data_IF_286425051976
#
_entry.id   IF_286425051976
#
_cell.length_a   1.000
_cell.length_b   1.000
_cell.length_c   1.000
_cell.angle_alpha   90.00
_cell.angle_beta   90.00
_cell.angle_gamma   90.00
#
_symmetry.space_group_name_H-M   'P 1'
#
loop_
_entity.id
_entity.type
_entity.pdbx_description
1 polymer ?
#
# COMPACT_ATOMS: atom_id res chain seq x y z
N UNK A 1 26.63 46.17 1.94
CA UNK A 1 26.14 46.36 0.78
C UNK A 1 25.30 45.68 0.74
N UNK A 2 24.06 45.97 0.50
CA UNK A 2 23.55 47.53 -0.40
C UNK A 2 22.83 48.10 1.25
N UNK A 3 23.29 49.13 1.73
CA UNK A 3 23.46 50.42 1.34
C UNK A 3 21.96 51.07 0.46
N UNK A 4 21.50 52.00 1.64
CA UNK A 4 21.29 53.39 1.26
C UNK A 4 20.55 54.09 0.56
N UNK A 5 19.78 55.11 0.50
CA UNK A 5 19.24 56.16 -0.15
C UNK A 5 17.67 56.11 -0.64
N UNK A 6 16.66 56.64 0.05
CA UNK A 6 16.64 58.10 0.19
C UNK A 6 15.59 58.43 -0.85
N UNK A 7 14.45 59.19 -0.44
CA UNK A 7 14.12 60.16 -1.29
C UNK A 7 13.44 61.13 -0.12
N UNK A 8 14.04 62.56 0.16
CA UNK A 8 14.16 63.81 0.51
C UNK A 8 12.39 64.15 0.15
N UNK A 9 11.30 64.44 0.67
CA UNK A 9 11.49 66.31 0.21
C UNK A 9 11.00 66.63 1.19
N UNK A 10 11.67 68.15 1.72
CA UNK A 10 11.09 69.06 2.48
C UNK A 10 9.96 69.77 2.96
N UNK A 11 9.27 70.12 3.42
CA UNK A 11 8.00 70.78 3.53
C UNK A 11 7.57 71.76 4.70
N UNK A 12 8.70 73.06 4.99
CA UNK A 12 8.28 74.03 6.27
C UNK A 12 7.07 74.14 6.93
N UNK A 13 7.00 74.57 7.85
CA UNK A 13 6.85 75.17 8.92
C UNK A 13 5.32 75.28 8.49
N UNK A 14 4.08 75.54 9.58
CA UNK A 14 3.13 75.91 9.96
C UNK A 14 2.42 75.74 11.08
N UNK A 15 2.93 76.62 12.45
CA UNK A 15 2.30 76.41 13.32
C UNK A 15 0.54 76.04 13.24
N UNK A 16 -0.02 75.37 14.21
CA UNK A 16 -1.54 75.79 14.67
C UNK A 16 -1.48 75.50 16.16
N UNK A 17 -1.62 76.82 16.98
CA UNK A 17 -1.38 76.14 18.51
C UNK A 17 -3.66 75.78 18.59
N UNK A 18 -3.38 74.22 18.92
CA UNK A 18 -4.44 74.26 19.28
C UNK A 18 -4.88 74.64 21.27
N UNK A 19 -5.85 75.28 21.26
CA UNK A 19 -6.29 75.67 22.56
C UNK A 19 -6.40 74.70 23.20
N UNK A 20 -5.78 74.73 24.58
CA UNK A 20 -6.02 73.86 25.50
C UNK A 20 -7.79 74.78 26.23
N UNK A 21 -8.44 73.48 25.80
CA UNK A 21 -10.07 74.13 26.09
C UNK A 21 -9.65 73.64 27.43
N UNK A 22 -10.20 74.69 28.64
CA UNK A 22 -10.60 74.36 29.91
C UNK A 22 -11.96 73.69 30.52
N UNK A 23 -11.73 72.59 30.34
CA UNK A 23 -12.61 71.74 30.42
C UNK A 23 -12.47 71.41 32.07
N UNK A 24 -13.66 72.19 33.25
CA UNK A 24 -13.71 72.28 34.64
C UNK A 24 -14.13 70.74 34.74
N UNK A 25 -13.07 70.34 35.23
CA UNK A 25 -13.30 68.49 35.76
C UNK A 25 -13.18 68.98 37.24
N UNK A 26 -14.12 69.57 38.20
CA UNK A 26 -14.00 69.67 39.97
C UNK A 26 -13.67 68.16 40.10
N UNK A 27 -12.75 67.52 40.20
CA UNK A 27 -12.24 66.63 41.20
C UNK A 27 -11.28 67.13 42.19
N UNK A 28 -12.39 67.48 43.42
CA UNK A 28 -11.40 67.72 44.49
C UNK A 28 -10.07 66.91 44.77
N UNK A 29 -9.11 67.77 45.03
CA UNK A 29 -7.75 66.99 45.46
C UNK A 29 -8.27 66.67 46.76
N UNK A 30 -8.31 65.11 46.97
CA UNK A 30 -7.90 64.37 48.03
C UNK A 30 -6.66 64.77 48.71
N UNK A 31 -6.66 65.77 49.24
CA UNK A 31 -5.95 66.41 50.48
C UNK A 31 -6.19 65.60 51.55
N UNK A 32 -6.22 64.79 52.05
CA UNK A 32 -6.52 64.21 53.38
C UNK A 32 -5.48 65.07 54.24
N UNK A 33 -6.07 65.68 54.84
CA UNK A 33 -5.95 67.03 55.60
C UNK A 33 -4.75 66.50 56.81
N UNK A 34 -3.66 66.49 55.78
CA UNK A 34 -2.24 66.13 56.75
C UNK A 34 -2.34 66.87 58.30
N UNK A 35 -3.12 68.39 58.32
CA UNK A 35 -3.00 68.73 59.46
C UNK A 35 -3.71 67.84 60.80
N UNK A 36 -5.50 67.65 60.27
CA UNK A 36 -6.03 66.89 61.07
C UNK A 36 -5.39 65.55 61.68
N UNK A 37 -4.61 65.01 60.56
CA UNK A 37 -3.68 63.76 61.03
C UNK A 37 -2.74 63.56 62.46
N UNK A 38 -2.23 65.17 61.93
CA UNK A 38 -1.20 65.15 62.65
C UNK A 38 -1.57 66.47 64.04
N UNK A 39 -2.69 66.54 64.19
CA UNK A 39 -2.98 67.31 65.30
C UNK A 39 -4.02 66.16 65.95
N UNK A 40 -4.80 65.33 65.27
CA UNK A 40 -4.99 63.65 66.02
C UNK A 40 -4.26 62.89 66.52
N UNK A 41 -2.92 62.78 66.09
CA UNK A 41 -1.65 62.24 66.38
C UNK A 41 -1.16 63.03 67.65
N UNK A 42 -0.80 63.85 67.69
CA UNK A 42 -0.18 65.18 69.07
C UNK A 42 -1.10 64.99 70.20
N UNK A 43 -2.58 64.40 70.00
CA UNK A 43 -3.21 64.57 71.36
C UNK A 43 -3.13 63.52 72.51
N UNK A 44 -2.70 62.24 71.53
CA UNK A 44 -2.98 60.53 71.35
C UNK A 44 -1.39 60.23 72.96
N UNK A 45 -2.26 59.66 73.74
CA UNK A 45 -0.22 59.28 74.90
C UNK A 45 0.03 58.65 73.90
N UNK A 46 1.73 58.82 74.45
CA UNK A 46 2.52 58.11 73.40
C UNK A 46 1.97 56.01 73.39
N UNK A 47 1.80 55.82 74.35
CA UNK A 47 1.51 54.73 74.15
C UNK A 47 0.46 54.18 73.27
N UNK A 48 -0.77 54.70 72.85
CA UNK A 48 -1.20 54.74 71.99
C UNK A 48 -1.08 55.19 70.37
N UNK A 49 -0.09 55.61 70.53
CA UNK A 49 0.92 56.07 68.97
C UNK A 49 1.43 54.88 68.84
N UNK A 50 2.33 54.34 70.18
CA UNK A 50 2.81 53.15 69.66
C UNK A 50 2.04 52.05 69.79
N UNK A 51 0.51 51.76 69.65
CA UNK A 51 -0.44 50.82 68.97
C UNK A 51 -0.86 51.27 67.95
N UNK A 52 -1.15 52.46 67.84
CA UNK A 52 -1.40 52.76 65.98
C UNK A 52 -0.15 52.53 64.99
N UNK A 53 1.14 52.94 65.49
CA UNK A 53 2.07 52.39 64.49
C UNK A 53 2.30 50.77 64.70
N UNK A 54 1.72 50.44 65.61
CA UNK A 54 2.18 48.45 65.67
C UNK A 54 1.01 48.08 64.70
N UNK A 55 0.11 48.54 64.45
CA UNK A 55 -1.53 48.14 63.80
C UNK A 55 -1.22 48.43 62.58
N UNK A 56 -0.62 50.05 62.42
CA UNK A 56 -0.67 50.12 61.00
C UNK A 56 0.65 49.02 60.25
N UNK A 57 1.76 48.99 60.59
CA UNK A 57 2.33 48.39 60.53
C UNK A 57 2.07 46.75 60.00
N UNK A 58 1.31 46.37 61.79
CA UNK A 58 0.70 44.65 61.06
C UNK A 58 0.02 44.66 59.65
N UNK A 59 -0.94 45.30 59.65
CA UNK A 59 -1.91 45.72 58.38
C UNK A 59 -1.46 45.78 57.23
N UNK A 60 -0.17 46.38 57.21
CA UNK A 60 0.78 46.84 55.54
C UNK A 60 1.77 45.25 55.50
N UNK A 61 2.25 44.75 56.20
CA UNK A 61 2.68 44.18 56.26
C UNK A 61 1.68 42.40 56.17
N UNK A 62 0.26 42.28 56.25
CA UNK A 62 -0.77 41.14 56.03
C UNK A 62 -1.11 41.85 54.53
N UNK A 63 -1.14 42.98 54.43
CA UNK A 63 -1.93 43.31 52.83
C UNK A 63 -0.90 42.99 51.83
N UNK A 64 0.78 42.96 52.21
CA UNK A 64 1.90 43.04 51.33
C UNK A 64 1.79 41.37 51.00
N UNK A 65 1.78 40.51 52.33
CA UNK A 65 1.63 39.02 52.30
C UNK A 65 0.49 38.27 51.24
N UNK A 66 -1.13 39.48 51.85
CA UNK A 66 -1.62 39.07 50.39
C UNK A 66 -1.92 39.06 49.26
N UNK A 67 -1.42 40.23 49.16
CA UNK A 67 -0.89 40.78 47.72
C UNK A 67 0.21 40.26 46.82
N UNK A 68 0.94 39.44 47.18
CA UNK A 68 2.06 38.86 46.79
C UNK A 68 1.97 37.05 47.11
N UNK A 69 1.27 36.51 47.85
CA UNK A 69 0.46 35.31 47.86
C UNK A 69 -0.50 34.65 46.78
N UNK A 70 -1.35 36.07 47.01
CA UNK A 70 -2.56 35.24 46.30
C UNK A 70 -2.14 35.24 44.49
N UNK A 71 -1.56 35.74 43.65
CA UNK A 71 -0.68 36.02 42.37
C UNK A 71 -0.04 34.47 42.34
N UNK A 72 0.78 34.03 42.88
CA UNK A 72 1.35 32.98 43.50
C UNK A 72 0.41 31.57 43.33
N UNK A 73 -0.42 31.69 44.32
CA UNK A 73 -1.17 30.69 44.12
C UNK A 73 -2.23 30.49 42.58
N UNK A 74 -2.45 31.56 42.27
CA UNK A 74 -3.56 31.64 41.04
C UNK A 74 -2.42 30.90 39.67
N UNK A 75 -1.44 31.24 39.77
CA UNK A 75 -0.38 30.89 38.80
C UNK A 75 -0.36 29.24 38.92
N UNK A 76 0.30 28.94 40.53
CA UNK A 76 -0.13 27.34 40.55
C UNK A 76 -1.22 26.55 40.57
N UNK A 77 -2.15 27.22 40.60
CA UNK A 77 -3.57 26.16 40.25
C UNK A 77 -4.03 26.49 38.79
N UNK A 78 -3.73 27.41 38.18
CA UNK A 78 -3.42 27.71 36.80
C UNK A 78 -2.40 26.27 36.07
N UNK A 79 -1.12 26.22 36.42
CA UNK A 79 -0.28 25.50 36.23
C UNK A 79 -0.91 24.09 36.21
N UNK A 80 -1.44 23.72 37.50
CA UNK A 80 -1.80 22.58 37.54
C UNK A 80 -2.81 21.85 36.89
N UNK A 81 -4.17 23.00 36.59
CA UNK A 81 -5.15 22.88 35.61
C UNK A 81 -4.53 22.37 34.52
N UNK A 82 -3.65 23.06 33.47
CA UNK A 82 -2.77 23.23 32.64
C UNK A 82 -2.28 21.68 32.40
N UNK A 83 -1.78 21.53 33.17
CA UNK A 83 -0.43 19.63 33.69
C UNK A 83 -1.99 18.54 33.45
N UNK A 84 -3.17 19.21 34.08
CA UNK A 84 -3.93 18.08 34.05
C UNK A 84 -4.58 17.85 32.86
N UNK A 85 -5.07 19.16 32.05
CA UNK A 85 -5.63 19.37 30.78
C UNK A 85 -4.79 18.30 29.82
N UNK A 86 -3.40 18.85 29.54
CA UNK A 86 -2.65 17.84 28.78
C UNK A 86 -2.28 16.58 29.43
N UNK A 87 -2.42 16.34 30.36
CA UNK A 87 -2.52 14.79 30.87
C UNK A 87 -3.40 14.35 30.04
N UNK A 88 -4.65 14.97 30.27
CA UNK A 88 -5.82 13.34 29.48
C UNK A 88 -5.85 13.94 27.88
N UNK A 89 -5.28 14.75 27.48
CA UNK A 89 -4.94 14.92 26.07
C UNK A 89 -4.10 14.08 25.48
N UNK A 90 -2.88 13.87 26.48
CA UNK A 90 -1.98 12.75 26.19
C UNK A 90 -2.70 11.35 26.35
N UNK A 91 -3.53 11.61 27.18
CA UNK A 91 -4.12 10.01 27.57
C UNK A 91 -5.52 9.76 26.25
N UNK A 92 -6.00 10.37 25.82
CA UNK A 92 -6.68 10.48 24.47
C UNK A 92 -5.78 10.42 23.41
N UNK A 93 -5.31 11.04 22.84
CA UNK A 93 -4.04 10.62 21.53
C UNK A 93 -3.63 9.09 22.20
N UNK A 94 -3.04 8.69 23.57
CA UNK A 94 -2.83 7.59 23.30
C UNK A 94 -3.73 6.31 22.69
N UNK A 95 -4.79 6.48 23.45
CA UNK A 95 -5.86 5.41 22.80
C UNK A 95 -6.39 5.51 21.53
N UNK A 96 -6.11 6.55 21.00
CA UNK A 96 -6.31 7.41 19.41
C UNK A 96 -5.05 6.25 18.55
N UNK A 97 -4.09 6.11 18.88
CA UNK A 97 -2.64 6.02 18.82
C UNK A 97 -3.17 4.05 18.39
N UNK A 98 -3.41 3.44 19.72
CA UNK A 98 -3.50 2.43 19.95
C UNK A 98 -4.73 1.75 19.12
N UNK A 99 -5.39 2.63 19.02
CA UNK A 99 -6.74 1.69 18.36
C UNK A 99 -6.46 2.23 16.47
N UNK A 100 -5.62 3.18 16.29
CA UNK A 100 -5.31 3.13 14.72
C UNK A 100 -4.59 1.91 14.36
N UNK A 101 -3.34 1.67 15.30
CA UNK A 101 -2.32 0.48 15.67
C UNK A 101 -2.83 -0.79 15.00
N UNK A 102 -3.86 -0.94 16.01
CA UNK A 102 -4.67 -2.46 16.49
C UNK A 102 -5.54 -2.00 14.87
N UNK A 103 -6.44 -1.36 14.17
CA UNK A 103 -7.40 -1.71 13.10
C UNK A 103 -6.20 -1.94 11.87
N UNK A 104 -5.15 -0.73 12.01
CA UNK A 104 -4.24 -1.54 11.01
C UNK A 104 -3.51 -2.07 10.73
N UNK A 105 -3.08 -2.86 11.74
CA UNK A 105 -2.68 -4.63 12.12
C UNK A 105 -3.75 -5.16 11.73
N UNK A 106 -4.52 -5.45 11.90
CA UNK A 106 -5.86 -6.45 11.78
C UNK A 106 -6.37 -5.93 9.97
N UNK A 107 -6.16 -5.03 9.49
CA UNK A 107 -6.11 -4.73 8.41
C UNK A 107 -4.94 -5.43 7.14
N UNK A 108 -3.78 -5.20 8.06
CA UNK A 108 -2.72 -5.80 6.97
C UNK A 108 -2.70 -7.43 6.99
N UNK A 109 -3.21 -7.79 8.03
CA UNK A 109 -3.22 -9.26 8.42
C UNK A 109 -4.49 -9.51 7.54
N UNK A 110 -5.18 -9.15 7.40
CA UNK A 110 -6.37 -9.38 6.30
C UNK A 110 -5.99 -9.21 4.87
N UNK A 111 -5.29 -8.56 4.35
CA UNK A 111 -4.88 -8.37 3.19
C UNK A 111 -3.99 -9.44 3.19
N UNK A 112 -2.94 -9.64 4.12
CA UNK A 112 -2.11 -10.92 4.12
C UNK A 112 -2.20 -11.94 4.07
N UNK A 113 -3.82 -12.64 4.83
CA UNK A 113 -4.29 -13.69 4.20
C UNK A 113 -5.10 -13.99 2.78
N UNK A 114 -5.48 -12.64 2.74
CA UNK A 114 -6.61 -12.49 1.43
C UNK A 114 -5.72 -13.12 0.08
N UNK A 115 -4.12 -12.51 -0.19
CA UNK A 115 -3.10 -12.79 -1.02
C UNK A 115 -2.42 -14.13 -1.20
N UNK A 116 -2.64 -14.38 0.46
CA UNK A 116 -1.95 -15.66 0.57
C UNK A 116 -2.80 -16.88 -0.06
N UNK A 117 -4.75 -16.54 -0.02
CA UNK A 117 -5.34 -17.50 -0.68
C UNK A 117 -5.26 -17.15 -1.89
N UNK A 118 -5.08 -15.85 -2.81
CA UNK A 118 -5.36 -15.83 -3.90
C UNK A 118 -3.91 -16.49 -4.51
N UNK A 119 -2.66 -16.47 -4.20
CA UNK A 119 -1.24 -17.44 -4.15
C UNK A 119 -1.88 -18.91 -4.39
N UNK A 120 -2.44 -19.38 -3.40
CA UNK A 120 -2.81 -20.53 -3.42
C UNK A 120 -3.52 -20.92 -4.38
N UNK A 121 -4.92 -20.22 -4.80
CA UNK A 121 -5.77 -20.62 -5.68
C UNK A 121 -5.22 -20.17 -7.08
N UNK A 122 -3.85 -19.58 -7.40
CA UNK A 122 -3.52 -19.30 -8.81
C UNK A 122 -2.41 -20.48 -8.81
N UNK A 123 -1.63 -20.31 -7.59
CA UNK A 123 -1.01 -22.14 -7.66
C UNK A 123 -1.74 -23.36 -8.52
N UNK A 124 -2.72 -23.41 -7.38
CA UNK A 124 -3.67 -25.06 -7.85
C UNK A 124 -4.11 -24.78 -9.38
N UNK A 125 -3.98 -23.31 -9.79
CA UNK A 125 -4.46 -23.18 -11.44
C UNK A 125 -3.75 -23.54 -11.91
N UNK A 126 -2.68 -23.37 -12.09
CA UNK A 126 -1.18 -23.40 -12.75
C UNK A 126 -0.87 -25.25 -12.17
N UNK A 127 -0.98 -25.73 -11.38
CA UNK A 127 -0.61 -27.20 -11.25
C UNK A 127 -1.94 -27.69 -11.97
N UNK A 128 -2.91 -27.17 -11.99
CA UNK A 128 -4.05 -28.03 -12.90
C UNK A 128 -3.82 -27.81 -14.45
N UNK A 129 -3.18 -26.93 -15.17
CA UNK A 129 -2.62 -26.44 -16.06
C UNK A 129 -1.77 -27.30 -16.85
N UNK A 130 -0.80 -27.96 -15.22
CA UNK A 130 0.52 -28.65 -15.66
C UNK A 130 0.06 -30.06 -15.99
N UNK A 131 -0.40 -30.46 -14.91
CA UNK A 131 -1.23 -32.03 -14.83
C UNK A 131 -1.88 -31.86 -16.94
N UNK A 132 -2.48 -31.19 -17.59
CA UNK A 132 -2.72 -31.23 -18.70
C UNK A 132 -1.65 -30.86 -19.68
N UNK A 133 -0.44 -30.79 -19.54
CA UNK A 133 1.02 -31.27 -20.32
C UNK A 133 1.42 -32.42 -20.21
N UNK A 134 1.10 -32.94 -21.03
CA UNK A 134 1.37 -34.39 -21.71
C UNK A 134 2.93 -34.42 -21.41
N UNK A 135 3.56 -35.67 -20.57
CA UNK A 135 5.14 -35.53 -21.36
C UNK A 135 5.38 -36.57 -22.39
N UNK A 136 5.77 -36.17 -23.56
CA UNK A 136 6.05 -36.31 -25.04
C UNK A 136 5.86 -38.10 -24.90
N UNK A 137 7.04 -38.54 -24.24
CA UNK A 137 6.79 -40.19 -24.27
C UNK A 137 5.34 -40.83 -23.59
N UNK A 138 4.35 -40.09 -23.18
CA UNK A 138 3.20 -40.84 -23.19
C UNK A 138 2.12 -41.11 -24.55
N UNK A 139 2.99 -39.66 -25.90
CA UNK A 139 2.15 -39.83 -26.60
C UNK A 139 1.91 -40.77 -28.06
N UNK A 140 3.09 -41.52 -27.82
CA UNK A 140 3.46 -42.80 -28.84
C UNK A 140 2.64 -43.94 -28.55
N UNK A 141 2.67 -44.00 -27.16
CA UNK A 141 1.68 -45.81 -25.95
C UNK A 141 0.31 -45.13 -26.35
N UNK A 142 -0.28 -44.11 -26.00
CA UNK A 142 -1.27 -43.37 -25.83
C UNK A 142 -2.13 -43.66 -27.73
N UNK A 143 -1.59 -42.89 -28.72
CA UNK A 143 -1.73 -43.31 -29.81
C UNK A 143 -2.08 -45.11 -30.26
N UNK A 144 -0.82 -45.57 -29.95
CA UNK A 144 -1.21 -46.90 -30.14
C UNK A 144 -2.15 -47.83 -29.36
N UNK A 145 -2.40 -47.13 -28.58
CA UNK A 145 -3.26 -48.13 -27.54
C UNK A 145 -4.46 -47.23 -28.21
N UNK A 146 -5.02 -46.29 -28.43
CA UNK A 146 -6.52 -46.35 -29.22
C UNK A 146 -6.48 -46.91 -30.43
N UNK A 147 -5.31 -46.95 -31.24
CA UNK A 147 -5.13 -47.41 -32.66
C UNK A 147 -5.67 -49.27 -32.59
N UNK A 148 -5.14 -49.84 -31.28
CA UNK A 148 -5.79 -51.01 -31.58
C UNK A 148 -7.11 -51.21 -31.18
N UNK A 149 -7.95 -50.53 -31.40
CA UNK A 149 -9.29 -50.02 -30.93
C UNK A 149 -9.84 -50.05 -32.56
N UNK A 150 -9.06 -49.80 -33.64
CA UNK A 150 -9.46 -49.59 -35.16
C UNK A 150 -8.62 -50.12 -35.67
N UNK A 151 -8.70 -51.48 -35.99
CA UNK A 151 -8.00 -52.43 -37.03
C UNK A 151 -8.03 -52.27 -38.07
N UNK A 152 -9.22 -51.75 -39.05
CA UNK A 152 -9.25 -51.00 -40.23
C UNK A 152 -7.58 -49.99 -40.59
N UNK A 153 -7.17 -49.78 -39.20
CA UNK A 153 -6.29 -48.45 -39.58
C UNK A 153 -5.13 -49.08 -39.39
N UNK A 154 -3.78 -49.38 -40.51
CA UNK A 154 -3.13 -49.89 -40.30
C UNK A 154 -2.15 -48.50 -40.27
N UNK A 155 -0.87 -48.49 -39.59
CA UNK A 155 0.59 -47.80 -39.42
C UNK A 155 1.65 -48.31 -40.41
N UNK A 156 1.54 -47.10 -41.24
CA UNK A 156 2.82 -47.58 -41.85
C UNK A 156 3.59 -46.74 -41.83
N UNK A 157 3.68 -45.78 -41.39
CA UNK A 157 5.33 -45.11 -40.46
C UNK A 157 4.74 -43.98 -39.34
N UNK A 158 5.69 -44.12 -38.70
CA UNK A 158 5.77 -42.91 -37.43
C UNK A 158 7.14 -41.79 -37.23
N UNK A 159 7.25 -40.62 -37.36
CA UNK A 159 8.36 -40.01 -37.58
C UNK A 159 8.14 -39.26 -35.95
N UNK A 160 9.09 -39.16 -35.07
CA UNK A 160 8.75 -38.12 -33.89
C UNK A 160 9.91 -36.62 -34.82
N UNK A 161 9.27 -35.55 -34.41
CA UNK A 161 9.10 -34.68 -35.11
C UNK A 161 10.46 -33.80 -33.69
N UNK A 162 11.45 -32.74 -34.18
CA UNK A 162 12.72 -31.97 -33.04
C UNK A 162 11.49 -31.32 -32.33
N UNK A 163 11.63 -30.95 -31.02
CA UNK A 163 10.87 -30.21 -30.37
C UNK A 163 11.69 -28.71 -30.51
N UNK A 164 10.36 -27.81 -30.45
CA UNK A 164 9.98 -26.43 -31.33
C UNK A 164 9.99 -25.67 -29.88
N UNK A 165 10.63 -24.26 -29.65
CA UNK A 165 10.19 -24.10 -28.20
C UNK A 165 8.30 -23.18 -29.36
N UNK A 166 7.53 -23.39 -27.98
CA UNK A 166 6.51 -23.08 -28.24
C UNK A 166 6.94 -21.48 -27.82
N UNK A 167 6.27 -20.77 -29.12
CA UNK A 167 6.41 -19.23 -29.22
C UNK A 167 5.23 -18.79 -28.40
N UNK A 168 5.18 -18.16 -27.48
CA UNK A 168 4.03 -17.37 -26.95
C UNK A 168 4.39 -15.98 -28.11
N UNK A 169 3.14 -16.06 -28.40
CA UNK A 169 3.08 -15.02 -29.66
C UNK A 169 3.30 -13.21 -29.24
N UNK A 170 3.99 -12.76 -27.88
CA UNK A 170 4.23 -12.16 -27.45
C UNK A 170 5.90 -11.23 -27.56
N UNK A 171 6.63 -11.96 -28.04
CA UNK A 171 7.62 -11.75 -28.09
C UNK A 171 8.39 -11.62 -29.88
N UNK A 172 7.84 -12.66 -30.72
CA UNK A 172 8.04 -12.43 -32.16
C UNK A 172 9.43 -13.46 -32.29
N UNK A 173 10.77 -13.52 -31.26
CA UNK A 173 11.91 -13.12 -31.52
C UNK A 173 12.41 -14.44 -31.60
N UNK A 174 11.63 -15.65 -31.38
CA UNK A 174 12.51 -17.17 -31.75
C UNK A 174 13.86 -17.41 -30.97
N UNK A 175 14.19 -16.82 -30.50
CA UNK A 175 15.30 -17.16 -29.76
C UNK A 175 14.96 -17.83 -28.32
N UNK A 176 16.00 -18.93 -28.11
CA UNK A 176 16.20 -19.47 -27.41
C UNK A 176 16.79 -18.80 -25.69
N UNK A 177 16.16 -18.79 -24.46
CA UNK A 177 16.40 -17.57 -23.33
C UNK A 177 17.86 -18.32 -23.02
N UNK A 178 18.56 -17.12 -23.08
CA UNK A 178 20.21 -17.13 -22.57
C UNK A 178 20.41 -17.86 -20.87
N UNK A 179 19.19 -17.20 -20.57
CA UNK A 179 18.95 -17.70 -18.94
C UNK A 179 18.92 -18.98 -19.09
N UNK A 180 19.21 -19.79 -17.91
CA UNK A 180 18.45 -21.23 -17.46
C UNK A 180 17.24 -21.42 -16.44
N UNK A 181 17.16 -20.22 -16.12
CA UNK A 181 15.84 -19.98 -15.52
C UNK A 181 14.34 -19.55 -16.41
N UNK A 182 14.93 -19.15 -17.48
CA UNK A 182 13.36 -18.73 -18.24
C UNK A 182 13.30 -19.85 -19.49
N UNK A 183 14.64 -20.65 -19.59
CA UNK A 183 14.63 -21.84 -20.41
C UNK A 183 14.12 -23.14 -19.44
N UNK A 184 14.08 -22.96 -17.71
CA UNK A 184 13.01 -24.06 -16.98
C UNK A 184 11.37 -23.81 -17.35
N UNK A 185 11.00 -22.33 -17.62
CA UNK A 185 9.18 -21.78 -18.27
C UNK A 185 9.06 -22.16 -19.51
N UNK A 186 10.04 -22.61 -19.99
CA UNK A 186 10.03 -22.37 -21.42
C UNK A 186 8.94 -23.87 -21.80
N UNK A 187 8.04 -23.35 -22.58
CA UNK A 187 7.12 -24.96 -23.47
C UNK A 187 7.67 -24.93 -24.48
N UNK A 188 7.51 -26.12 -25.01
CA UNK A 188 8.07 -27.21 -26.29
C UNK A 188 6.93 -27.33 -26.87
N UNK A 189 6.68 -27.65 -27.68
CA UNK A 189 6.03 -28.39 -28.81
C UNK A 189 7.15 -29.77 -28.99
N UNK A 190 6.06 -30.96 -28.84
CA UNK A 190 6.55 -32.40 -29.89
C UNK A 190 5.96 -32.41 -30.67
N UNK A 191 6.47 -32.55 -32.04
CA UNK A 191 5.25 -32.69 -32.35
C UNK A 191 5.29 -34.79 -33.29
N UNK A 192 4.29 -35.01 -33.79
CA UNK A 192 4.97 -36.59 -34.31
C UNK A 192 3.62 -36.36 -35.56
N UNK A 193 4.24 -37.33 -36.45
CA UNK A 193 3.87 -37.54 -37.84
C UNK A 193 3.83 -39.05 -37.70
N UNK A 194 2.25 -39.18 -38.05
CA UNK A 194 1.70 -41.02 -38.09
C UNK A 194 1.14 -41.00 -39.31
N UNK A 195 1.55 -41.95 -39.95
CA UNK A 195 1.15 -42.03 -41.25
C UNK A 195 0.29 -43.70 -41.55
N UNK A 196 -1.03 -43.65 -41.61
CA UNK A 196 -1.93 -44.89 -41.47
C UNK A 196 -2.64 -44.94 -42.88
N UNK A 197 -2.62 -45.92 -43.37
CA UNK A 197 -3.55 -47.12 -44.71
C UNK A 197 -4.67 -47.42 -43.99
N UNK A 198 -6.07 -46.76 -44.36
CA UNK A 198 -7.13 -47.49 -43.83
C UNK A 198 -8.17 -46.26 -44.48
N UNK A 199 -9.72 -46.51 -44.47
CA UNK A 199 -10.99 -45.97 -44.71
C UNK A 199 -10.55 -44.59 -43.79
N UNK A 200 -11.10 -43.00 -44.51
CA UNK A 200 -11.21 -42.16 -44.38
C UNK A 200 -12.29 -42.28 -43.04
N UNK A 201 -13.21 -42.76 -43.27
CA UNK A 201 -14.10 -42.47 -41.80
C UNK A 201 -13.65 -43.31 -40.61
N UNK A 202 -13.04 -44.20 -40.51
CA UNK A 202 -12.19 -45.46 -39.84
C UNK A 202 -11.33 -43.92 -38.93
N UNK A 203 -10.12 -43.26 -40.06
CA UNK A 203 -9.53 -42.28 -38.99
C UNK A 203 -10.33 -41.14 -38.43
N UNK A 204 -11.15 -40.87 -38.96
CA UNK A 204 -12.24 -39.64 -38.45
C UNK A 204 -12.58 -39.90 -36.97
N UNK A 205 -13.35 -41.49 -37.01
CA UNK A 205 -13.13 -42.00 -35.53
C UNK A 205 -12.35 -42.43 -34.80
N UNK A 206 -11.15 -42.51 -35.09
CA UNK A 206 -10.51 -42.36 -34.36
C UNK A 206 -9.67 -40.89 -33.79
N UNK A 207 -9.36 -39.82 -34.47
CA UNK A 207 -9.36 -38.70 -34.14
C UNK A 207 -10.44 -38.16 -33.08
N UNK A 208 -11.50 -38.51 -33.49
CA UNK A 208 -13.13 -38.08 -32.17
C UNK A 208 -12.59 -38.87 -31.18
N UNK A 209 -12.40 -40.50 -31.05
CA UNK A 209 -11.73 -41.13 -29.67
C UNK A 209 -10.44 -40.27 -29.37
N UNK A 210 -9.69 -39.98 -29.96
CA UNK A 210 -8.56 -39.38 -29.35
C UNK A 210 -8.70 -38.09 -28.45
N UNK A 211 -9.57 -37.21 -29.09
CA UNK A 211 -9.94 -35.60 -28.85
C UNK A 211 -10.53 -35.86 -27.02
N UNK A 212 -11.75 -36.93 -26.92
CA UNK A 212 -12.19 -37.62 -25.86
C UNK A 212 -11.42 -38.01 -24.58
N UNK A 213 -9.86 -38.13 -24.79
CA UNK A 213 -9.27 -38.59 -23.45
C UNK A 213 -8.34 -37.13 -22.90
N UNK A 214 -8.07 -37.60 -21.72
CA UNK A 214 -7.80 -36.74 -20.60
C UNK A 214 -6.60 -36.48 -20.86
N UNK A 215 -5.53 -36.32 -21.62
CA UNK A 215 -4.57 -35.56 -22.57
C UNK A 215 -4.56 -35.25 -23.68
N UNK A 216 -4.26 -33.52 -23.55
CA UNK A 216 -3.94 -32.76 -24.38
C UNK A 216 -3.23 -32.90 -25.72
N UNK A 217 -3.44 -33.87 -26.65
CA UNK A 217 -2.95 -34.03 -28.06
C UNK A 217 -3.83 -33.43 -28.67
N UNK A 218 -3.11 -32.73 -29.92
CA UNK A 218 -3.67 -31.78 -30.71
C UNK A 218 -3.23 -32.78 -31.97
N UNK A 219 -4.16 -32.30 -33.50
CA UNK A 219 -3.42 -32.59 -34.64
C UNK A 219 -3.51 -31.58 -35.35
N UNK A 220 -2.71 -30.83 -36.60
CA UNK A 220 -2.76 -29.55 -36.71
C UNK A 220 -2.64 -29.95 -38.32
N UNK A 221 -2.58 -30.85 -39.07
CA UNK A 221 -2.27 -30.83 -40.80
C UNK A 221 -2.81 -32.74 -41.09
N UNK A 222 -3.45 -32.82 -41.92
CA UNK A 222 -3.97 -34.14 -43.01
C UNK A 222 -4.00 -34.10 -44.06
N UNK A 223 -2.79 -35.05 -44.59
CA UNK A 223 -2.51 -35.35 -46.10
C UNK A 223 -2.98 -36.56 -46.36
N UNK A 224 -4.43 -36.78 -47.34
CA UNK A 224 -4.55 -37.93 -47.70
C UNK A 224 -4.27 -38.22 -48.92
N UNK A 225 -4.01 -38.88 -49.11
CA UNK A 225 -3.21 -39.62 -50.59
C UNK A 225 -3.89 -40.90 -50.83
N UNK A 226 -3.95 -41.35 -52.46
CA UNK A 226 -4.03 -42.86 -52.71
C UNK A 226 -2.61 -43.33 -52.96
N UNK A 227 -2.33 -44.61 -52.42
CA UNK A 227 -1.44 -45.56 -53.10
C UNK A 227 -1.33 -45.76 -54.07
N UNK A 228 -0.35 -46.55 -54.71
CA UNK A 228 -0.38 -47.30 -55.95
C UNK A 228 -1.43 -48.62 -56.25
N UNK A 229 -1.92 -49.00 -55.20
CA UNK A 229 -2.73 -50.13 -55.11
C UNK A 229 -4.75 -49.22 -54.58
N UNK A 230 -4.58 -48.53 -54.74
CA UNK A 230 -5.88 -47.96 -54.58
C UNK A 230 -5.91 -47.68 -53.21
N UNK A 231 -5.89 -47.34 -52.31
CA UNK A 231 -5.68 -47.41 -51.06
C UNK A 231 -5.53 -46.34 -50.14
N UNK A 232 -6.50 -45.98 -49.67
CA UNK A 232 -6.20 -44.18 -48.82
C UNK A 232 -4.89 -44.63 -47.79
N UNK A 233 -3.69 -43.54 -47.97
CA UNK A 233 -2.95 -43.25 -47.09
C UNK A 233 -3.05 -41.98 -46.58
N UNK A 234 -3.52 -41.70 -45.23
CA UNK A 234 -2.97 -40.41 -44.42
C UNK A 234 -2.30 -40.30 -43.96
N UNK A 235 -1.71 -39.31 -43.67
CA UNK A 235 -0.45 -39.07 -42.94
C UNK A 235 -1.14 -37.47 -42.15
N UNK A 236 -0.99 -37.87 -41.14
CA UNK A 236 -1.27 -36.93 -39.74
C UNK A 236 -0.58 -36.38 -38.92
N UNK A 237 -0.52 -34.94 -38.93
CA UNK A 237 0.54 -34.59 -37.70
C UNK A 237 0.12 -33.76 -36.19
N UNK A 238 0.36 -34.60 -35.67
CA UNK A 238 0.31 -35.04 -34.04
C UNK A 238 0.91 -33.48 -33.33
N UNK A 239 0.53 -33.50 -31.98
CA UNK A 239 1.64 -32.15 -30.98
C UNK A 239 1.12 -32.29 -29.29
N UNK A 240 1.82 -31.92 -29.04
CA UNK A 240 1.33 -32.11 -27.25
C UNK A 240 2.72 -30.65 -27.01
N UNK A 241 2.04 -29.72 -25.39
CA UNK A 241 3.05 -28.81 -25.22
C UNK A 241 3.74 -30.09 -23.69
N UNK A 242 4.91 -29.77 -24.07
CA UNK A 242 6.05 -29.76 -22.42
C UNK A 242 6.76 -29.24 -21.76
N UNK A 243 6.87 -29.13 -20.40
CA UNK A 243 8.13 -28.17 -19.99
C UNK A 243 9.60 -28.20 -20.32
N UNK A 244 10.13 -29.27 -21.07
CA UNK A 244 11.19 -29.75 -21.20
C UNK A 244 11.63 -30.36 -22.64
N UNK A 245 12.98 -30.08 -23.10
CA UNK A 245 13.02 -30.28 -24.94
C UNK A 245 13.61 -31.79 -24.57
N UNK A 246 13.15 -32.98 -23.35
CA UNK A 246 13.21 -34.28 -23.71
C UNK A 246 12.34 -34.91 -24.70
N UNK A 247 12.76 -35.55 -25.33
CA UNK A 247 12.68 -36.40 -26.75
C UNK A 247 12.02 -37.57 -26.53
N UNK A 248 11.31 -37.96 -27.70
CA UNK A 248 10.85 -39.14 -27.76
C UNK A 248 11.63 -39.94 -28.04
N UNK A 249 12.30 -40.95 -27.70
CA UNK A 249 13.07 -42.43 -27.79
C UNK A 249 11.92 -43.23 -28.23
N UNK A 250 12.13 -43.45 -29.79
CA UNK A 250 11.01 -44.42 -30.60
C UNK A 250 11.80 -45.46 -30.38
#
# INVERSE_FOLDING_TARGET
MPDIDARLRAGRFGGHARRIGAGRFGGEPVVIKADQVSEWWERRKPREQLLVIAVAALTLLFAADALLLRPLRIQIADSSKRLAGARSELAALQQQVEERDRAGSEQLRAREADLKARLAAAESDVRRAQIDLVAPQNMARQLAAILQRFPELRVVGMQSESPMPFEDRADGSGKVPVNAEARASMLYEHGLELTVEGRYLDLNAYLKQLERTPYKIYWRDLDLKVNAQGVPVTKVRFFTLSKGPKWLTL
#
